data_IF_093217915259
#
_entry.id   IF_093217915259
#
_cell.length_a   1.000
_cell.length_b   1.000
_cell.length_c   1.000
_cell.angle_alpha   90.00
_cell.angle_beta   90.00
_cell.angle_gamma   90.00
#
_symmetry.space_group_name_H-M   'P 1'
#
loop_
_entity.id
_entity.type
_entity.pdbx_description
1 polymer ?
#
# COMPACT_ATOMS: atom_id res chain seq x y z
N UNK A 1 23.38 -69.71 3.77
CA UNK A 1 23.67 -68.40 4.62
C UNK A 1 23.95 -66.86 4.34
N UNK A 2 25.29 -67.34 3.57
CA UNK A 2 25.77 -65.62 3.00
C UNK A 2 24.97 -64.63 2.59
N UNK A 3 23.67 -64.68 2.21
CA UNK A 3 22.61 -64.20 1.31
C UNK A 3 21.97 -63.11 2.21
N UNK A 4 21.47 -63.96 3.39
CA UNK A 4 20.88 -63.36 4.61
C UNK A 4 21.94 -62.14 4.92
N UNK A 5 22.96 -61.97 5.25
CA UNK A 5 23.73 -61.39 5.88
C UNK A 5 24.34 -59.77 4.99
N UNK A 6 24.05 -60.16 3.51
CA UNK A 6 24.23 -58.86 2.59
C UNK A 6 23.06 -57.95 2.56
N UNK A 7 21.98 -58.73 2.59
CA UNK A 7 20.80 -57.72 2.94
C UNK A 7 20.45 -57.07 4.39
N UNK A 8 21.31 -57.64 5.29
CA UNK A 8 20.96 -56.79 6.72
C UNK A 8 21.68 -55.83 7.08
N UNK A 9 23.03 -55.93 5.93
CA UNK A 9 24.11 -54.43 5.98
C UNK A 9 23.94 -53.48 5.09
N UNK A 10 22.93 -53.90 3.96
CA UNK A 10 22.36 -52.81 3.01
C UNK A 10 20.76 -51.66 4.23
N UNK A 11 20.29 -52.49 4.96
CA UNK A 11 19.08 -51.87 5.59
C UNK A 11 19.95 -50.69 6.54
N UNK A 12 20.83 -51.10 7.31
CA UNK A 12 21.88 -50.33 8.02
C UNK A 12 22.16 -49.41 7.66
N UNK A 13 22.61 -49.19 6.24
CA UNK A 13 23.46 -47.59 5.40
C UNK A 13 21.95 -46.94 4.73
N UNK A 14 20.73 -47.77 4.66
CA UNK A 14 19.58 -47.21 4.17
C UNK A 14 19.44 -45.39 4.61
N UNK A 15 19.43 -45.56 5.84
CA UNK A 15 18.90 -44.16 7.10
C UNK A 15 20.40 -43.24 6.53
N UNK A 16 21.49 -43.44 6.91
CA UNK A 16 22.48 -42.48 6.62
C UNK A 16 22.51 -42.25 4.63
N UNK A 17 22.57 -42.77 4.28
CA UNK A 17 22.07 -42.36 2.40
C UNK A 17 20.89 -41.50 2.46
N UNK A 18 19.73 -41.89 3.03
CA UNK A 18 18.92 -41.18 2.99
C UNK A 18 19.28 -39.18 3.98
N UNK A 19 19.63 -39.28 4.50
CA UNK A 19 20.36 -38.36 5.41
C UNK A 19 21.29 -37.56 4.38
N UNK A 20 22.02 -38.09 3.71
CA UNK A 20 23.07 -37.45 3.17
C UNK A 20 22.31 -36.78 1.51
N UNK A 21 20.82 -37.66 1.49
CA UNK A 21 20.30 -37.43 -0.26
C UNK A 21 19.79 -35.71 0.48
N UNK A 22 19.02 -35.87 1.78
CA UNK A 22 18.03 -34.81 1.95
C UNK A 22 18.73 -33.64 2.57
N UNK A 23 20.36 -33.82 3.06
CA UNK A 23 21.30 -32.87 3.12
C UNK A 23 21.93 -32.07 1.48
N UNK A 24 22.34 -32.60 0.54
CA UNK A 24 22.15 -32.58 -0.53
C UNK A 24 21.23 -32.11 -1.55
N UNK A 25 19.74 -32.16 -1.32
CA UNK A 25 18.89 -31.34 -1.78
C UNK A 25 18.76 -29.89 -1.03
N UNK A 26 19.02 -30.12 -0.08
CA UNK A 26 19.06 -28.74 1.19
C UNK A 26 20.53 -27.99 0.65
N UNK A 27 21.49 -28.47 0.23
CA UNK A 27 22.10 -27.57 0.03
C UNK A 27 22.06 -27.12 -1.11
N UNK A 28 21.70 -28.08 -2.19
CA UNK A 28 21.34 -27.77 -3.83
C UNK A 28 20.30 -26.70 -4.09
N UNK A 29 19.11 -26.60 -3.02
CA UNK A 29 18.66 -25.79 -2.86
C UNK A 29 18.50 -24.14 -2.28
N UNK A 30 19.84 -24.43 -1.59
CA UNK A 30 20.26 -23.43 -0.70
C UNK A 30 21.26 -22.62 -1.71
N UNK A 31 22.01 -23.44 -2.32
CA UNK A 31 23.12 -22.36 -3.50
C UNK A 31 22.25 -21.88 -5.04
N UNK A 32 20.93 -22.71 -5.47
CA UNK A 32 20.26 -22.13 -6.03
C UNK A 32 19.75 -21.18 -5.75
N UNK A 33 19.47 -20.90 -4.68
CA UNK A 33 18.32 -19.55 -4.28
C UNK A 33 19.13 -18.42 -4.09
N UNK A 34 20.96 -18.66 -3.55
CA UNK A 34 21.86 -17.62 -3.37
C UNK A 34 22.40 -16.60 -4.93
N UNK A 35 21.60 -17.22 -5.79
CA UNK A 35 21.80 -16.53 -7.32
C UNK A 35 21.68 -15.10 -7.12
N UNK A 36 22.10 -14.07 -7.48
CA UNK A 36 21.76 -12.79 -7.33
C UNK A 36 21.38 -12.59 -8.87
N UNK A 37 20.15 -12.31 -9.27
CA UNK A 37 19.55 -11.85 -9.98
C UNK A 37 19.41 -10.14 -10.29
N UNK A 38 19.19 -9.60 -11.72
CA UNK A 38 18.59 -7.93 -11.73
C UNK A 38 17.27 -8.25 -12.26
N UNK A 39 16.55 -7.52 -12.00
CA UNK A 39 15.11 -7.67 -12.47
C UNK A 39 14.41 -6.11 -12.29
N UNK A 40 14.00 -5.48 -12.79
CA UNK A 40 12.53 -4.38 -13.22
C UNK A 40 11.31 -4.75 -12.46
N UNK A 41 11.23 -3.86 -11.74
CA UNK A 41 10.13 -4.12 -10.96
C UNK A 41 9.39 -2.89 -11.24
N UNK A 42 8.01 -2.77 -11.30
CA UNK A 42 6.90 -1.53 -11.48
C UNK A 42 6.49 -1.39 -9.80
N UNK A 43 6.38 -0.35 -9.37
CA UNK A 43 5.75 -0.05 -8.06
C UNK A 43 5.01 1.75 -8.25
N UNK A 44 3.92 0.95 -7.46
CA UNK A 44 2.79 2.15 -7.62
C UNK A 44 3.34 3.14 -6.55
N UNK A 45 2.82 4.44 -6.85
CA UNK A 45 3.75 5.49 -6.23
C UNK A 45 3.09 5.63 -5.14
N UNK A 46 3.52 5.78 -3.66
CA UNK A 46 3.26 6.01 -2.72
C UNK A 46 3.72 7.09 -1.73
N UNK A 47 3.66 8.21 -1.94
CA UNK A 47 3.72 9.44 -0.82
C UNK A 47 3.33 9.69 0.55
N UNK A 48 4.78 10.07 1.15
CA UNK A 48 4.25 10.26 2.75
C UNK A 48 4.21 11.63 2.50
N UNK A 49 2.66 12.42 3.04
CA UNK A 49 2.71 13.31 3.08
C UNK A 49 2.76 14.12 4.54
N UNK A 50 2.55 15.36 4.43
CA UNK A 50 2.42 16.12 6.13
C UNK A 50 0.58 15.99 6.86
N UNK A 51 0.51 16.17 7.59
CA UNK A 51 -1.08 16.12 8.62
C UNK A 51 -1.70 16.86 7.74
N UNK A 52 -1.17 18.04 6.88
CA UNK A 52 -2.25 19.23 6.59
C UNK A 52 -1.91 18.71 5.31
N UNK A 53 -1.92 17.85 4.23
CA UNK A 53 -2.05 17.83 2.79
C UNK A 53 -2.09 16.30 2.90
N UNK A 54 -2.82 16.42 1.30
CA UNK A 54 -3.57 15.20 1.07
C UNK A 54 -2.59 15.19 -0.49
N UNK A 55 -1.95 13.73 -0.83
CA UNK A 55 -2.39 13.99 -2.45
C UNK A 55 -3.77 13.43 -3.46
N UNK A 56 -3.97 13.97 -4.11
CA UNK A 56 -4.68 14.06 -4.98
C UNK A 56 -4.81 13.41 -6.31
N UNK A 57 -3.95 13.63 -6.60
CA UNK A 57 -3.10 13.30 -8.32
C UNK A 57 -1.32 12.77 -8.04
N UNK A 58 -1.14 11.81 -8.97
CA UNK A 58 0.17 11.46 -9.11
C UNK A 58 0.30 10.95 -10.26
N UNK A 59 1.54 11.74 -11.62
CA UNK A 59 1.76 12.03 -12.56
C UNK A 59 3.10 11.50 -12.58
N UNK A 60 4.09 10.34 -13.25
CA UNK A 60 3.20 9.16 -13.16
C UNK A 60 2.73 8.45 -12.27
N UNK A 61 1.64 7.23 -12.15
CA UNK A 61 1.37 6.27 -11.35
C UNK A 61 2.19 5.74 -10.67
N UNK A 62 3.40 5.21 -11.37
CA UNK A 62 3.88 4.52 -10.62
C UNK A 62 5.30 4.51 -11.49
N UNK A 63 6.57 3.67 -10.87
CA UNK A 63 8.36 4.01 -10.59
C UNK A 63 8.18 2.66 -11.16
N UNK A 64 9.38 2.58 -12.34
CA UNK A 64 10.27 1.32 -12.36
C UNK A 64 11.66 1.34 -11.58
N UNK A 65 11.65 0.40 -10.95
CA UNK A 65 13.05 0.18 -10.21
C UNK A 65 14.44 -1.14 -10.86
N UNK A 66 15.41 -0.73 -11.34
CA UNK A 66 15.96 -1.99 -11.29
C UNK A 66 16.95 -2.20 -10.22
N UNK A 67 16.66 -3.39 -9.62
CA UNK A 67 17.02 -3.96 -8.33
C UNK A 67 17.79 -5.16 -8.71
N UNK A 68 19.00 -5.22 -7.81
CA UNK A 68 20.25 -6.13 -7.81
C UNK A 68 20.39 -7.05 -7.06
N UNK A 69 19.64 -8.39 -6.58
CA UNK A 69 20.03 -9.19 -5.19
C UNK A 69 19.62 -10.52 -5.62
N UNK A 70 19.34 -11.37 -4.22
CA UNK A 70 19.12 -12.48 -4.24
C UNK A 70 17.79 -12.69 -4.50
N UNK A 71 17.49 -13.97 -5.36
CA UNK A 71 15.92 -14.54 -5.51
C UNK A 71 15.19 -14.39 -4.75
N UNK A 72 15.58 -14.83 -3.39
CA UNK A 72 14.66 -14.53 -2.20
C UNK A 72 14.47 -13.13 -2.02
N UNK A 73 15.25 -11.98 -1.93
CA UNK A 73 14.80 -11.14 -1.48
C UNK A 73 14.35 -10.25 -2.70
N UNK A 74 14.25 -10.61 -4.59
CA UNK A 74 13.17 -10.34 -5.18
C UNK A 74 11.61 -10.94 -5.30
N UNK A 75 11.43 -11.74 -4.58
CA UNK A 75 10.37 -11.80 -4.16
C UNK A 75 9.62 -11.20 -3.18
N UNK A 76 10.18 -10.98 -2.24
CA UNK A 76 9.98 -10.74 -0.95
C UNK A 76 9.37 -8.94 -1.34
N UNK A 77 10.28 -8.11 -2.29
CA UNK A 77 10.42 -6.94 -3.26
C UNK A 77 9.67 -6.84 -3.66
N UNK A 78 8.62 -7.55 -4.56
CA UNK A 78 7.53 -7.74 -5.49
C UNK A 78 5.95 -7.76 -4.45
N UNK A 79 6.26 -7.63 -3.39
CA UNK A 79 4.94 -7.57 -2.55
C UNK A 79 5.27 -6.15 -1.04
N UNK A 80 6.21 -5.49 -1.72
CA UNK A 80 6.30 -3.95 -1.18
C UNK A 80 6.56 -2.83 -1.76
N UNK A 81 5.67 -1.78 -1.25
CA UNK A 81 6.24 -0.71 -1.97
C UNK A 81 6.62 0.10 -1.47
N UNK A 82 7.37 0.65 -2.11
CA UNK A 82 8.53 1.66 -1.21
C UNK A 82 7.72 3.01 -1.29
N UNK A 83 8.02 3.87 -0.07
CA UNK A 83 7.55 5.24 0.17
C UNK A 83 8.05 6.23 -0.24
N UNK A 84 7.98 7.16 -1.19
CA UNK A 84 9.03 8.38 -1.51
C UNK A 84 8.83 9.24 -0.06
N UNK A 85 9.44 9.51 -0.06
CA UNK A 85 9.29 10.94 1.04
C UNK A 85 9.70 12.14 0.34
N UNK A 86 8.84 12.93 0.85
CA UNK A 86 8.80 14.10 -0.34
C UNK A 86 9.46 15.44 0.97
N UNK A 87 10.56 16.14 0.56
CA UNK A 87 10.78 17.59 1.19
C UNK A 87 9.49 18.78 1.27
N UNK A 88 9.38 19.01 2.62
CA UNK A 88 8.47 20.48 2.79
C UNK A 88 7.62 20.55 1.66
N UNK A 89 6.12 20.70 1.48
CA UNK A 89 5.54 21.04 0.30
C UNK A 89 4.72 21.39 0.82
N UNK A 90 4.25 22.40 -0.37
CA UNK A 90 2.87 23.49 -0.15
C UNK A 90 1.88 23.02 -1.11
N UNK A 91 0.40 23.44 -0.74
CA UNK A 91 -0.55 23.14 -2.02
C UNK A 91 -0.51 23.62 -3.10
N UNK A 92 -0.70 22.57 -4.29
CA UNK A 92 -0.53 22.54 -5.63
C UNK A 92 -0.03 22.00 -6.33
N UNK A 93 0.63 22.09 -7.74
CA UNK A 93 1.12 21.07 -8.35
C UNK A 93 2.78 21.34 -8.16
N UNK A 94 3.39 20.22 -7.96
CA UNK A 94 5.02 20.05 -7.28
C UNK A 94 5.75 19.20 -8.54
N UNK A 95 6.52 19.49 -8.94
CA UNK A 95 7.60 18.11 -9.92
C UNK A 95 8.80 18.05 -8.89
N UNK A 96 8.81 16.33 -8.46
CA UNK A 96 9.87 16.01 -7.63
C UNK A 96 10.43 15.32 -8.60
N UNK A 97 12.30 15.46 -8.32
CA UNK A 97 12.66 14.52 -9.26
C UNK A 97 13.53 13.57 -7.95
N UNK A 98 13.12 12.48 -8.63
CA UNK A 98 13.49 11.22 -7.92
C UNK A 98 15.28 11.05 -7.26
N UNK A 99 15.42 10.79 -6.56
CA UNK A 99 16.48 10.32 -5.99
C UNK A 99 17.18 9.09 -5.02
N UNK A 100 17.68 8.72 -5.29
CA UNK A 100 17.58 7.35 -4.57
C UNK A 100 17.29 7.28 -2.93
N UNK A 101 18.09 8.47 -2.38
CA UNK A 101 17.87 8.50 -1.15
C UNK A 101 16.30 8.96 -0.81
N UNK A 102 15.59 9.46 -1.27
CA UNK A 102 13.95 9.57 -1.35
C UNK A 102 13.13 8.34 -1.06
N UNK A 103 13.90 7.14 -1.76
CA UNK A 103 13.01 6.11 -1.57
C UNK A 103 13.64 4.95 -0.45
N UNK A 104 12.37 5.12 0.42
CA UNK A 104 12.30 4.06 1.82
C UNK A 104 11.70 2.90 1.40
N UNK A 105 12.54 2.08 1.77
CA UNK A 105 12.28 0.28 1.44
C UNK A 105 12.30 -0.30 3.18
N UNK A 106 11.48 -0.90 3.53
CA UNK A 106 11.12 -1.56 5.08
C UNK A 106 12.71 -2.06 5.69
N UNK A 107 12.74 -1.77 6.65
CA UNK A 107 14.39 -2.06 6.81
C UNK A 107 14.32 -3.70 7.24
N UNK A 108 13.94 -4.36 6.99
CA UNK A 108 13.94 -5.70 7.27
C UNK A 108 14.12 -6.19 5.45
N UNK A 109 14.16 -5.34 4.09
CA UNK A 109 14.35 -6.05 3.07
C UNK A 109 16.08 -5.12 3.04
N UNK A 110 16.78 -4.34 3.08
CA UNK A 110 18.18 -4.38 3.31
C UNK A 110 18.43 -4.20 1.83
N UNK A 111 17.97 -3.50 1.30
CA UNK A 111 18.27 -3.45 -0.64
C UNK A 111 19.18 -2.46 -0.29
N UNK A 112 20.72 -2.64 -0.44
CA UNK A 112 21.64 -1.96 -0.76
C UNK A 112 21.99 -1.41 -2.71
N UNK A 113 21.80 -2.73 -3.18
CA UNK A 113 21.29 -2.13 -5.26
C UNK A 113 20.45 -1.85 -5.39
N UNK A 114 20.21 -0.69 -5.80
CA UNK A 114 18.77 -0.25 -6.74
C UNK A 114 18.84 0.64 -7.33
N UNK A 115 18.52 0.90 -8.70
CA UNK A 115 18.73 2.13 -9.91
C UNK A 115 17.28 2.35 -10.14
N UNK A 116 17.16 3.82 -10.00
CA UNK A 116 15.72 4.25 -10.50
C UNK A 116 15.62 4.03 -12.27
N UNK A 117 15.01 3.50 -12.86
CA UNK A 117 14.62 3.77 -14.34
C UNK A 117 13.85 4.93 -15.39
N UNK A 118 12.58 4.66 -14.54
CA UNK A 118 11.93 5.56 -15.20
C UNK A 118 10.66 5.80 -14.20
N UNK A 119 10.10 7.33 -14.16
CA UNK A 119 10.47 7.93 -14.40
C UNK A 119 11.55 8.78 -13.76
N UNK A 120 12.58 10.14 -13.80
CA UNK A 120 13.22 10.81 -13.02
C UNK A 120 12.61 11.90 -12.42
N UNK A 121 11.34 12.45 -12.68
CA UNK A 121 10.36 12.98 -11.81
C UNK A 121 9.33 12.23 -11.91
N UNK A 122 8.02 12.57 -10.97
CA UNK A 122 7.47 12.34 -10.81
C UNK A 122 6.05 14.29 -10.64
N UNK A 123 5.53 14.34 -11.03
CA UNK A 123 4.44 15.77 -10.73
C UNK A 123 2.92 15.07 -10.17
N UNK A 124 3.06 15.73 -8.70
CA UNK A 124 2.30 15.36 -7.63
C UNK A 124 1.31 16.46 -7.67
N UNK A 125 0.12 16.45 -7.40
CA UNK A 125 -0.85 17.89 -6.99
C UNK A 125 -1.42 17.26 -5.48
N UNK A 126 -0.91 18.22 -4.29
CA UNK A 126 -1.42 18.54 -3.05
C UNK A 126 -2.06 19.40 -2.88
N UNK A 127 -2.66 19.17 -2.14
CA UNK A 127 -4.24 19.90 -1.19
C UNK A 127 -4.30 19.92 -0.34
N UNK A 128 -4.21 20.84 0.68
CA UNK A 128 -4.70 21.38 1.72
C UNK A 128 -5.89 20.54 2.47
N UNK A 129 -5.51 19.87 3.88
CA UNK A 129 -7.13 19.33 4.12
C UNK A 129 -7.60 20.15 5.15
N UNK A 130 -9.06 20.64 4.56
CA UNK A 130 -9.74 21.09 5.89
C UNK A 130 -10.95 20.26 5.92
N UNK A 131 -11.92 21.06 7.20
CA UNK A 131 -12.98 20.46 8.03
C UNK A 131 -14.12 21.42 7.58
N UNK A 132 -14.66 21.24 7.74
CA UNK A 132 -16.37 21.78 6.79
C UNK A 132 -17.46 21.31 7.68
N UNK A 133 -17.97 22.36 8.44
CA UNK A 133 -19.42 21.72 8.82
C UNK A 133 -20.54 21.94 7.70
N UNK A 134 -21.31 20.86 7.01
CA UNK A 134 -22.37 21.10 5.77
C UNK A 134 -23.45 20.63 6.60
N UNK A 135 -24.74 20.97 6.36
CA UNK A 135 -25.99 20.74 6.39
C UNK A 135 -26.55 19.01 5.87
N UNK A 136 -27.00 18.92 6.41
CA UNK A 136 -27.67 17.36 5.45
C UNK A 136 -29.28 18.08 5.38
N UNK A 137 -29.46 17.44 3.61
CA UNK A 137 -30.92 17.72 2.98
C UNK A 137 -31.84 16.15 3.27
N UNK A 138 -32.82 16.04 3.58
CA UNK A 138 -33.47 15.49 3.65
C UNK A 138 -34.84 15.86 3.42
N UNK A 139 -35.79 14.45 2.78
CA UNK A 139 -36.38 14.47 2.51
C UNK A 139 -38.10 15.79 3.41
N UNK A 140 -38.94 16.26 3.04
CA UNK A 140 -39.79 16.85 3.31
C UNK A 140 -40.43 16.55 4.53
N UNK A 141 -40.29 17.02 5.88
CA UNK A 141 -40.83 16.73 7.20
C UNK A 141 -39.93 15.93 7.87
N UNK A 142 -38.91 15.94 7.74
CA UNK A 142 -38.10 14.17 8.17
C UNK A 142 -36.24 15.39 8.29
N UNK A 143 -36.14 15.14 9.73
CA UNK A 143 -34.87 15.78 10.66
C UNK A 143 -33.90 14.74 10.94
N UNK A 144 -32.74 15.60 10.56
CA UNK A 144 -31.40 14.80 11.21
C UNK A 144 -31.05 15.20 12.35
N UNK A 145 -30.68 14.14 13.39
CA UNK A 145 -29.95 14.44 14.49
C UNK A 145 -28.15 13.77 14.42
N UNK A 146 -27.53 14.85 14.46
CA UNK A 146 -27.15 15.69 14.21
C UNK A 146 -27.63 16.13 12.72
N UNK A 147 -28.30 17.79 12.72
CA UNK A 147 -28.55 18.56 11.70
C UNK A 147 -27.29 19.09 11.08
N UNK A 148 -25.99 19.16 10.95
CA UNK A 148 -24.89 19.42 10.81
C UNK A 148 -23.84 18.41 10.58
N UNK A 149 -23.04 17.72 10.01
CA UNK A 149 -21.98 16.98 10.09
C UNK A 149 -20.72 17.72 9.62
N UNK A 150 -19.26 16.79 10.08
CA UNK A 150 -17.95 17.74 10.06
C UNK A 150 -17.50 16.67 8.47
N UNK A 151 -16.93 17.60 7.25
CA UNK A 151 -16.45 17.26 6.46
C UNK A 151 -14.99 16.81 6.67
N UNK A 152 -14.01 16.13 5.87
CA UNK A 152 -12.42 16.38 5.99
C UNK A 152 -12.42 15.70 4.77
N UNK A 153 -11.73 16.61 4.45
CA UNK A 153 -10.45 16.79 2.97
C UNK A 153 -10.02 17.50 2.05
N UNK A 154 -9.73 17.36 1.00
CA UNK A 154 -9.14 18.30 0.33
C UNK A 154 -9.97 19.53 -0.03
N UNK A 155 -9.49 20.48 0.03
CA UNK A 155 -9.66 22.07 -0.09
C UNK A 155 -11.01 22.21 -1.16
N UNK A 156 -10.37 21.86 -2.40
CA UNK A 156 -10.65 22.46 -3.51
C UNK A 156 -11.96 21.51 -3.80
N UNK A 157 -12.03 19.95 -3.04
CA UNK A 157 -13.16 19.35 -3.34
C UNK A 157 -14.29 19.99 -2.30
N UNK A 158 -13.69 20.10 -1.01
CA UNK A 158 -14.95 20.41 0.18
C UNK A 158 -15.53 21.91 -0.13
N UNK A 159 -14.56 22.56 -0.39
CA UNK A 159 -15.32 24.33 -0.32
C UNK A 159 -16.45 24.74 -1.15
N UNK A 160 -16.98 23.70 -2.25
CA UNK A 160 -17.88 23.83 -2.98
C UNK A 160 -19.48 23.25 -2.68
N UNK A 161 -18.90 21.89 -1.58
CA UNK A 161 -19.67 21.49 -0.69
C UNK A 161 -20.75 22.00 0.17
N UNK A 162 -21.91 22.29 0.18
CA UNK A 162 -22.89 23.24 0.93
C UNK A 162 -24.42 22.24 1.82
N UNK A 163 -23.68 21.31 1.43
CA UNK A 163 -25.00 20.50 1.83
C UNK A 163 -24.65 18.96 1.46
N UNK A 164 -25.04 17.89 2.09
CA UNK A 164 -25.06 16.30 1.80
C UNK A 164 -25.90 15.59 1.75
N UNK A 165 -26.62 14.84 1.24
CA UNK A 165 -27.82 13.62 0.84
C UNK A 165 -27.30 12.64 1.26
N UNK A 166 -28.25 11.59 2.08
CA UNK A 166 -28.10 10.08 2.67
C UNK A 166 -28.07 9.58 1.13
N UNK A 167 -27.20 8.38 0.89
CA UNK A 167 -26.87 7.69 0.95
C UNK A 167 -27.95 6.56 0.09
N UNK A 168 -28.90 6.57 1.26
CA UNK A 168 -29.98 5.48 1.31
C UNK A 168 -31.21 5.69 2.14
N UNK A 169 -32.07 5.46 1.92
CA UNK A 169 -33.63 5.49 1.83
C UNK A 169 -33.21 5.05 3.85
N UNK A 170 -33.70 5.61 5.12
CA UNK A 170 -33.64 4.99 6.32
C UNK A 170 -33.83 3.65 6.40
N UNK A 171 -33.54 2.73 7.12
CA UNK A 171 -33.90 2.11 7.62
C UNK A 171 -34.21 2.12 8.86
N UNK A 172 -35.28 2.04 9.45
CA UNK A 172 -35.66 2.57 10.73
C UNK A 172 -34.88 4.38 11.04
N UNK A 173 -34.45 4.18 12.48
CA UNK A 173 -34.29 5.77 12.66
C UNK A 173 -32.54 6.00 12.15
N UNK A 174 -31.77 5.60 11.56
CA UNK A 174 -30.81 5.49 11.54
C UNK A 174 -30.27 5.53 9.63
N UNK A 175 -29.66 6.81 9.15
CA UNK A 175 -29.18 6.70 7.72
C UNK A 175 -27.38 6.76 7.98
N UNK A 176 -26.84 6.76 6.38
CA UNK A 176 -25.44 6.84 6.04
C UNK A 176 -24.84 7.49 5.43
N UNK A 177 -24.14 8.43 5.47
CA UNK A 177 -23.75 9.87 4.64
C UNK A 177 -22.10 9.18 4.78
N UNK A 178 -22.13 8.67 3.13
CA UNK A 178 -20.88 8.39 2.58
C UNK A 178 -20.91 9.05 1.29
N UNK A 179 -19.61 9.79 0.65
CA UNK A 179 -19.10 10.25 -0.49
C UNK A 179 -18.52 9.15 -1.25
N UNK A 180 -19.17 9.40 -2.24
CA UNK A 180 -18.41 8.89 -3.63
C UNK A 180 -16.82 8.55 -4.10
N UNK A 181 -16.52 10.18 -3.52
CA UNK A 181 -15.04 10.32 -3.24
C UNK A 181 -14.34 9.68 -1.87
N UNK A 182 -13.17 8.94 -1.99
CA UNK A 182 -12.53 8.27 -0.97
C UNK A 182 -11.67 9.15 -0.30
N UNK A 183 -11.63 10.25 -0.86
CA UNK A 183 -10.74 11.29 -0.23
C UNK A 183 -11.47 12.01 0.87
N UNK A 184 -12.43 12.21 1.32
CA UNK A 184 -13.91 12.71 1.89
C UNK A 184 -14.04 11.97 2.98
N UNK A 185 -13.77 12.27 4.14
CA UNK A 185 -14.55 11.55 5.42
C UNK A 185 -15.64 12.32 6.24
N UNK A 186 -16.52 11.42 6.31
CA UNK A 186 -18.20 12.47 7.08
C UNK A 186 -17.81 11.96 8.68
N UNK A 187 -18.12 12.47 9.23
CA UNK A 187 -17.64 12.76 10.43
C UNK A 187 -19.15 13.41 11.47
N UNK A 188 -19.83 12.64 12.29
CA UNK A 188 -20.24 11.33 11.81
C UNK A 188 -20.89 10.98 10.93
N UNK A 189 -20.58 9.75 10.35
CA UNK A 189 -21.01 8.79 8.99
C UNK A 189 -22.40 8.55 9.09
N UNK A 190 -22.52 8.39 10.43
CA UNK A 190 -23.64 7.34 10.81
C UNK A 190 -25.08 9.22 11.42
N UNK A 191 -25.94 9.28 11.05
CA UNK A 191 -26.63 10.19 11.90
C UNK A 191 -28.57 9.08 12.14
N UNK A 192 -28.66 9.67 13.13
CA UNK A 192 -30.18 9.45 13.69
C UNK A 192 -31.08 10.47 12.68
N UNK A 193 -32.12 9.84 12.33
CA UNK A 193 -33.67 10.14 11.77
C UNK A 193 -34.59 10.49 12.70
N UNK A 194 -35.29 11.99 12.50
CA UNK A 194 -36.47 12.45 13.62
C UNK A 194 -37.61 12.52 12.45
N UNK A 195 -38.51 11.45 12.79
CA UNK A 195 -40.04 11.92 11.91
C UNK A 195 -40.73 13.00 12.75
#
# INVERSE_FOLDING_TARGET
MALKIQIYNIRKNIAPILIALIMGIAFWFYTKTDAIITNRIKYPVKIKTTESLIMTNASPDSITLKVTGKIRLQRLLQRVTPIIKVPKCSPGFQTIYLEENDLKFPAYLRVKDFEIIDPDSITIRLDSIIEKKVIIILIKGIKSDPEKVTIKGPKSIIKDINYLFPDSIPVGNITTITLENKLIRVIPDRIRIKR
#
